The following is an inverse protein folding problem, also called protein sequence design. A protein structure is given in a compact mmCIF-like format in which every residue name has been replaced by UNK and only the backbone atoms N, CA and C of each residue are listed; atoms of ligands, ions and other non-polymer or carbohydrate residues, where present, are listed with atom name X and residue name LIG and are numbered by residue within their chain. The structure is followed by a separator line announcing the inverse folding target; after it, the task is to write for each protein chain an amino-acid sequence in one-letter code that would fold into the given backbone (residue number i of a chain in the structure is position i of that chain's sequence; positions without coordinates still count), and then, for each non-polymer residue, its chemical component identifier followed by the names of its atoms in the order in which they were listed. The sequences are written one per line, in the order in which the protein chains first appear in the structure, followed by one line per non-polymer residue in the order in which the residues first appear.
data_IF_282533521072
#
_entry.id   IF_282533521072
#
_cell.length_a   1.000
_cell.length_b   1.000
_cell.length_c   1.000
_cell.angle_alpha   90.00
_cell.angle_beta   90.00
_cell.angle_gamma   90.00
#
_symmetry.space_group_name_H-M   'P 1'
#
loop_
_entity.id
_entity.type
_entity.pdbx_description
1 polymer ?
#
# COMPACT_ATOMS: atom_id res chain seq x y z
N UNK A 1 23.11 -11.79 -1.07
CA UNK A 1 22.14 -10.34 -1.22
C UNK A 1 21.35 -9.49 -0.67
N UNK A 2 21.46 -8.27 -0.11
CA UNK A 2 21.49 -7.56 1.28
C UNK A 2 20.25 -8.03 1.55
N UNK A 3 19.51 -8.06 2.51
CA UNK A 3 18.07 -8.36 3.36
C UNK A 3 17.39 -7.23 3.09
N UNK A 4 16.63 -7.29 2.17
CA UNK A 4 15.13 -6.22 1.93
C UNK A 4 14.61 -6.15 3.29
N UNK A 5 15.40 -4.92 3.40
CA UNK A 5 14.63 -4.33 4.82
C UNK A 5 12.74 -3.57 4.61
N UNK A 6 12.13 -3.38 5.54
CA UNK A 6 10.67 -2.83 5.31
C UNK A 6 10.67 -1.70 4.50
N UNK A 7 11.76 -0.51 4.69
CA UNK A 7 11.84 0.35 4.01
C UNK A 7 12.02 0.18 2.37
N UNK A 8 12.89 -0.38 2.14
CA UNK A 8 13.52 -0.75 0.65
C UNK A 8 11.92 -1.09 -0.03
N UNK A 9 11.12 -2.03 0.52
CA UNK A 9 9.73 -2.41 0.14
C UNK A 9 8.48 -1.54 0.29
N UNK A 10 9.02 -0.55 1.16
CA UNK A 10 8.23 0.95 0.93
C UNK A 10 8.63 2.37 -0.10
N UNK A 11 9.53 1.83 -0.19
CA UNK A 11 10.17 2.83 -0.96
C UNK A 11 10.01 2.48 -2.58
N UNK A 12 9.64 1.11 -2.78
CA UNK A 12 9.43 0.82 -4.29
C UNK A 12 7.74 0.97 -4.37
N UNK A 13 7.08 0.81 -3.20
CA UNK A 13 5.85 0.82 -3.51
C UNK A 13 5.87 2.18 -3.38
N UNK A 14 6.41 3.23 -2.96
CA UNK A 14 6.05 4.89 -2.82
C UNK A 14 6.07 5.06 -4.99
N UNK A 15 7.61 4.45 -5.03
CA UNK A 15 7.81 4.47 -6.41
C UNK A 15 6.37 4.19 -7.35
N UNK A 16 6.09 2.74 -6.96
CA UNK A 16 5.01 2.10 -8.07
C UNK A 16 3.37 3.05 -8.14
N UNK A 17 3.13 3.44 -6.57
CA UNK A 17 2.11 4.42 -6.58
C UNK A 17 2.48 5.77 -7.27
N UNK A 18 3.34 6.41 -6.94
CA UNK A 18 3.80 7.56 -8.15
C UNK A 18 3.37 7.61 -9.90
N UNK A 19 3.77 6.22 -9.92
CA UNK A 19 3.94 5.84 -11.64
C UNK A 19 2.32 5.38 -11.83
N UNK A 20 1.35 5.74 -10.99
CA UNK A 20 0.18 5.46 -11.19
C UNK A 20 -0.39 3.67 -11.54
N UNK A 21 1.03 2.77 -11.05
CA UNK A 21 0.95 1.53 -11.20
C UNK A 21 0.36 0.38 -10.08
N UNK A 22 -0.79 0.72 -9.31
CA UNK A 22 -1.78 0.45 -8.07
C UNK A 22 -1.61 -1.06 -8.28
N UNK A 23 -1.49 -1.85 -9.16
CA UNK A 23 -2.13 -3.46 -8.96
C UNK A 23 -0.61 -3.85 -8.73
N UNK A 24 0.30 -3.33 -9.13
CA UNK A 24 1.53 -4.08 -8.83
C UNK A 24 2.05 -3.84 -7.62
N UNK A 25 1.27 -2.27 -7.10
CA UNK A 25 2.06 -2.03 -5.86
C UNK A 25 1.32 -2.33 -4.64
N UNK A 26 -0.08 -3.14 -5.28
CA UNK A 26 -0.90 -4.52 -4.25
C UNK A 26 -0.19 -5.64 -4.29
N UNK A 27 0.70 -6.02 -5.32
CA UNK A 27 1.02 -7.34 -5.32
C UNK A 27 2.58 -7.26 -4.48
N UNK A 28 2.93 -6.17 -4.92
CA UNK A 28 4.03 -6.00 -3.78
C UNK A 28 3.92 -5.76 -2.31
N UNK A 29 3.06 -4.88 -1.89
CA UNK A 29 2.13 -5.06 -0.44
C UNK A 29 1.48 -7.00 0.14
N UNK A 30 1.38 -7.41 -0.82
CA UNK A 30 1.00 -8.81 -0.25
C UNK A 30 2.21 -9.69 -0.13
N UNK A 31 3.09 -9.69 -1.08
CA UNK A 31 4.47 -10.17 -1.14
C UNK A 31 5.49 -9.88 0.08
N UNK A 32 5.21 -8.59 0.69
CA UNK A 32 5.79 -8.23 1.98
C UNK A 32 5.70 -8.68 3.01
N UNK A 33 6.54 -9.32 3.97
CA UNK A 33 6.84 -10.05 4.60
C UNK A 33 6.27 -9.47 6.15
N UNK A 34 6.52 -8.34 5.83
CA UNK A 34 6.14 -7.31 7.04
C UNK A 34 5.69 -6.39 6.25
N UNK A 35 4.49 -6.00 6.72
CA UNK A 35 3.49 -5.24 6.11
C UNK A 35 3.33 -3.48 7.50
N UNK A 36 3.59 -2.65 7.22
CA UNK A 36 3.09 -1.64 8.40
C UNK A 36 2.30 -0.95 7.74
N UNK A 37 2.04 0.25 8.60
CA UNK A 37 1.02 1.08 8.89
C UNK A 37 1.52 2.18 7.34
N UNK A 38 2.85 2.73 7.93
CA UNK A 38 3.19 3.34 6.41
C UNK A 38 2.23 2.67 4.62
N UNK A 39 3.12 1.30 4.75
CA UNK A 39 2.59 0.80 3.14
C UNK A 39 1.52 0.84 3.06
N UNK A 40 0.40 0.21 4.39
CA UNK A 40 -1.39 0.28 4.11
C UNK A 40 -1.71 1.79 3.77
N UNK A 41 -1.27 2.55 4.29
CA UNK A 41 -1.35 4.76 4.43
C UNK A 41 -1.35 4.63 2.40
N UNK A 42 -0.33 4.27 2.50
CA UNK A 42 0.38 4.94 1.07
C UNK A 42 -0.48 4.06 -0.41
N UNK A 43 -0.59 2.42 -0.01
CA UNK A 43 -1.63 2.10 -0.97
C UNK A 43 -3.04 3.04 -0.64
N UNK A 44 -3.77 3.27 0.53
CA UNK A 44 -4.96 4.33 0.44
C UNK A 44 -4.96 5.36 -0.04
N UNK A 45 -3.84 6.34 -0.18
CA UNK A 45 -3.50 7.38 -0.55
C UNK A 45 -3.29 7.27 -2.38
N UNK A 46 -2.67 6.27 -2.68
CA UNK A 46 -2.53 5.79 -4.03
C UNK A 46 -3.68 5.36 -4.98
N UNK A 47 -4.65 5.11 -3.71
CA UNK A 47 -6.60 4.52 -4.63
C UNK A 47 -7.10 5.35 -4.91
N UNK A 48 -6.87 6.38 -3.30
CA UNK A 48 -7.30 8.00 -3.28
C UNK A 48 -7.41 8.44 -4.40
N UNK A 49 -5.83 8.99 -4.95
CA UNK A 49 -5.62 9.79 -5.89
C UNK A 49 -6.14 9.61 -7.12
N UNK A 50 -6.62 7.75 -7.61
CA UNK A 50 -6.85 7.75 -8.72
C UNK A 50 -8.34 7.36 -9.10
N UNK A 51 -8.85 8.32 -8.56
CA UNK A 51 -10.58 7.79 -8.66
C UNK A 51 -11.11 7.01 -8.10
N UNK A 52 -10.24 5.40 -8.20
CA UNK A 52 -10.61 4.33 -7.26
C UNK A 52 -11.01 4.10 -6.19
N UNK A 53 -11.87 5.41 -5.44
CA UNK A 53 -12.50 5.44 -4.57
C UNK A 53 -12.91 4.29 -3.47
N UNK A 54 -13.65 3.30 -4.28
CA UNK A 54 -14.69 2.07 -3.96
C UNK A 54 -13.33 1.75 -3.42
N UNK A 55 -11.93 0.77 -4.05
CA UNK A 55 -11.37 -0.06 -3.80
C UNK A 55 -10.16 1.03 -2.61
N UNK A 56 -9.81 1.91 -2.60
CA UNK A 56 -9.96 2.41 -1.67
C UNK A 56 -10.59 2.27 -0.29
N UNK A 57 -12.02 2.23 -0.44
CA UNK A 57 -12.48 2.23 0.86
C UNK A 57 -12.48 0.36 0.85
N UNK A 58 -12.45 -0.41 0.80
CA UNK A 58 -12.33 -1.75 0.13
C UNK A 58 -10.93 -2.20 1.03
N UNK A 59 -10.33 -1.71 0.51
CA UNK A 59 -8.68 -1.85 1.65
C UNK A 59 -8.71 -1.35 2.49
N UNK A 60 -9.47 -0.20 2.91
CA UNK A 60 -9.73 0.39 4.14
C UNK A 60 -10.74 -0.57 5.09
N UNK A 61 -11.50 -1.19 4.92
CA UNK A 61 -12.26 -2.29 5.52
C UNK A 61 -11.69 -3.44 5.41
N UNK A 62 -10.87 -3.74 4.73
CA UNK A 62 -10.01 -5.22 4.96
C UNK A 62 -8.68 -4.98 5.99
N UNK A 63 -7.87 -3.52 5.60
CA UNK A 63 -6.94 -3.16 7.15
C UNK A 63 -8.25 -3.41 8.21
N UNK A 64 -8.33 -3.89 8.53
CA UNK A 64 -9.24 -4.32 10.16
C UNK A 64 -8.09 -3.89 11.53
N UNK A 65 -8.10 -2.31 11.29
CA UNK A 65 -7.18 -1.84 12.60
C UNK A 65 -7.73 -0.50 12.10
N UNK A 66 -8.49 0.54 12.01
CA UNK A 66 -8.94 1.99 12.33
C UNK A 66 -10.28 1.29 12.72
N UNK A 67 -10.39 1.37 13.70
CA UNK A 67 -10.92 1.18 14.91
C UNK A 67 -10.72 2.79 15.50
N UNK A 68 -12.20 3.81 15.17
CA UNK A 68 -11.94 5.33 15.89
C UNK A 68 -11.59 5.93 14.14
N UNK A 69 -12.79 6.33 13.83
CA UNK A 69 -12.91 7.68 13.24
C UNK A 69 -14.48 7.16 13.75
#
# INVERSE_FOLDING_TARGET
MPKRNVVSWTSMLFGLVGVWRIHEAWSLLNAMPEKNIVSWNLMTAGYAKNSRMVEARVLFENSSCFSFV
#
